data_IF_305528298132
#
_entry.id   IF_305528298132
#
_cell.length_a   1.000
_cell.length_b   1.000
_cell.length_c   1.000
_cell.angle_alpha   90.00
_cell.angle_beta   90.00
_cell.angle_gamma   90.00
#
_symmetry.space_group_name_H-M   'P 1'
#
loop_
_entity.id
_entity.type
_entity.pdbx_description
1 polymer ?
#
# COMPACT_ATOMS: atom_id res chain seq x y z
N UNK A 1 6.00 4.32 -54.61
CA UNK A 1 6.22 4.74 -52.94
C UNK A 1 7.50 4.60 -52.69
N UNK A 2 8.50 5.20 -52.77
CA UNK A 2 9.90 5.19 -52.30
C UNK A 2 10.01 5.04 -51.51
N UNK A 3 10.23 3.30 -51.20
CA UNK A 3 11.48 2.93 -49.59
C UNK A 3 11.72 4.16 -48.98
N UNK A 4 12.33 5.07 -49.30
CA UNK A 4 13.39 6.00 -48.19
C UNK A 4 12.08 6.84 -47.68
N UNK A 5 10.94 6.94 -48.08
CA UNK A 5 9.99 7.82 -47.31
C UNK A 5 8.92 7.21 -46.53
N UNK A 6 8.83 5.75 -46.70
CA UNK A 6 7.64 4.79 -46.01
C UNK A 6 8.20 4.82 -44.52
N UNK A 7 9.68 4.13 -44.35
CA UNK A 7 10.07 4.04 -42.96
C UNK A 7 9.81 5.16 -41.98
N UNK A 8 9.98 6.40 -42.27
CA UNK A 8 10.05 7.53 -41.71
C UNK A 8 8.16 8.09 -41.15
N UNK A 9 7.49 7.91 -42.23
CA UNK A 9 6.38 8.01 -42.37
C UNK A 9 5.30 7.07 -41.17
N UNK A 10 6.21 5.75 -41.49
CA UNK A 10 6.04 4.88 -40.55
C UNK A 10 5.55 4.90 -39.29
N UNK A 11 7.43 5.53 -39.17
CA UNK A 11 7.55 5.21 -37.71
C UNK A 11 7.13 6.66 -37.02
N UNK A 12 6.27 8.10 -37.96
CA UNK A 12 5.77 8.95 -37.11
C UNK A 12 4.42 8.69 -36.84
N UNK A 13 3.72 7.58 -37.78
CA UNK A 13 2.61 7.07 -37.33
C UNK A 13 2.04 5.92 -36.15
N UNK A 14 3.29 5.10 -36.03
CA UNK A 14 3.27 4.49 -34.62
C UNK A 14 3.67 4.95 -33.33
N UNK A 15 4.42 6.62 -33.59
CA UNK A 15 4.43 7.50 -32.29
C UNK A 15 3.25 8.35 -32.35
N UNK A 16 2.46 8.56 -33.29
CA UNK A 16 0.98 9.01 -32.89
C UNK A 16 0.45 8.03 -32.41
N UNK A 17 -0.36 7.04 -32.82
CA UNK A 17 -0.68 5.97 -32.18
C UNK A 17 -0.23 5.77 -31.07
N UNK A 18 1.03 5.77 -30.12
CA UNK A 18 1.18 5.06 -28.72
C UNK A 18 0.81 6.21 -28.08
N UNK A 19 1.32 7.62 -28.67
CA UNK A 19 1.18 8.93 -27.56
C UNK A 19 -0.58 9.06 -27.93
N UNK A 20 -1.42 8.86 -28.79
CA UNK A 20 -3.27 8.11 -28.28
C UNK A 20 -3.51 7.50 -27.86
N UNK A 21 -2.82 6.17 -27.63
CA UNK A 21 -2.92 5.40 -26.61
C UNK A 21 -2.74 5.14 -25.27
N UNK A 22 -1.56 5.82 -25.26
CA UNK A 22 -1.15 6.63 -24.13
C UNK A 22 -2.26 7.42 -23.26
N UNK A 23 -2.73 8.41 -23.84
CA UNK A 23 -3.33 9.76 -23.60
C UNK A 23 -5.19 8.60 -23.11
N UNK A 24 -5.05 7.61 -24.26
CA UNK A 24 -6.72 6.90 -23.63
C UNK A 24 -6.75 5.61 -22.64
N UNK A 25 -5.88 5.15 -22.31
CA UNK A 25 -5.39 4.85 -21.40
C UNK A 25 -5.21 5.27 -20.19
N UNK A 26 -4.35 6.32 -20.01
CA UNK A 26 -4.28 7.65 -19.45
C UNK A 26 -5.59 8.32 -18.74
N UNK A 27 -6.37 8.52 -19.38
CA UNK A 27 -7.63 9.14 -19.68
C UNK A 27 -8.86 7.85 -18.79
N UNK A 28 -8.23 6.24 -19.09
CA UNK A 28 -9.51 5.35 -18.39
C UNK A 28 -8.57 5.02 -16.77
N UNK A 29 -7.15 5.40 -16.75
CA UNK A 29 -7.10 5.89 -15.49
C UNK A 29 -7.05 6.26 -14.31
N UNK A 30 -7.91 7.35 -14.68
CA UNK A 30 -7.55 8.48 -14.31
C UNK A 30 -9.50 8.89 -13.88
N UNK A 31 -9.98 7.95 -14.21
CA UNK A 31 -11.95 8.18 -13.61
C UNK A 31 -11.76 7.63 -12.03
N UNK A 32 -11.63 8.01 -11.21
CA UNK A 32 -12.35 7.42 -10.10
C UNK A 32 -13.85 7.12 -10.33
N UNK A 33 -13.92 5.50 -9.75
CA UNK A 33 -15.34 5.22 -9.40
C UNK A 33 -16.16 6.26 -8.50
N UNK A 34 -16.81 6.76 -9.21
CA UNK A 34 -17.69 7.77 -8.43
C UNK A 34 -18.37 7.23 -7.40
N UNK A 35 -18.19 6.76 -6.20
CA UNK A 35 -18.69 6.39 -5.29
C UNK A 35 -18.81 7.07 -3.93
N UNK A 36 -19.79 7.61 -3.60
CA UNK A 36 -20.23 8.27 -2.29
C UNK A 36 -19.33 9.40 -2.08
N UNK A 37 -19.83 11.24 -2.38
CA UNK A 37 -19.14 11.94 -1.83
C UNK A 37 -19.97 11.80 -0.36
N UNK A 38 -19.31 11.50 1.03
CA UNK A 38 -19.29 11.94 2.22
C UNK A 38 -18.99 13.30 2.51
N UNK A 39 -19.63 14.10 2.36
CA UNK A 39 -19.15 15.57 3.07
C UNK A 39 -18.69 15.61 4.41
N UNK A 40 -17.60 15.64 5.02
CA UNK A 40 -17.22 16.03 6.61
C UNK A 40 -16.46 17.63 6.32
N UNK A 41 -17.49 18.35 7.00
CA UNK A 41 -17.06 19.61 7.53
C UNK A 41 -15.89 19.86 8.49
N UNK A 42 -14.72 19.63 8.44
CA UNK A 42 -13.96 19.93 9.58
C UNK A 42 -12.36 20.78 9.17
N UNK A 43 -12.21 21.72 10.24
CA UNK A 43 -11.61 22.33 10.49
C UNK A 43 -10.33 21.30 11.50
N UNK A 44 -8.75 21.57 10.80
CA UNK A 44 -7.64 22.13 11.30
C UNK A 44 -6.86 20.88 12.34
N UNK A 45 -7.42 19.62 13.19
CA UNK A 45 -7.07 18.68 14.05
C UNK A 45 -6.84 17.02 13.22
N UNK A 46 -6.49 17.40 11.64
CA UNK A 46 -6.57 15.99 11.33
C UNK A 46 -5.74 14.88 11.02
N UNK A 47 -4.81 15.17 12.14
CA UNK A 47 -3.13 14.01 12.38
C UNK A 47 -3.74 13.25 12.82
N UNK A 48 -4.28 13.26 14.37
CA UNK A 48 -4.60 12.48 14.91
C UNK A 48 -5.92 11.57 15.27
N UNK A 49 -6.97 12.25 14.36
CA UNK A 49 -8.07 11.84 14.31
C UNK A 49 -8.26 10.91 13.37
N UNK A 50 -6.97 10.57 12.02
CA UNK A 50 -7.80 9.90 11.31
C UNK A 50 -6.96 8.30 11.19
N UNK A 51 -6.68 7.88 12.79
CA UNK A 51 -5.90 6.58 12.89
C UNK A 51 -7.58 5.57 12.94
N UNK A 52 -7.27 4.36 12.70
CA UNK A 52 -8.10 3.51 13.14
C UNK A 52 -8.44 3.26 14.69
N UNK A 53 -9.62 2.91 14.50
CA UNK A 53 -9.66 2.25 15.98
C UNK A 53 -9.02 0.81 15.77
N UNK A 54 -8.34 0.65 17.37
CA UNK A 54 -7.76 -0.46 17.63
C UNK A 54 -8.53 -1.61 18.06
N UNK A 55 -8.41 -2.73 17.93
CA UNK A 55 -9.45 -3.57 18.37
C UNK A 55 -8.36 -4.25 19.66
N UNK A 56 -7.12 -4.20 19.79
CA UNK A 56 -6.16 -4.68 20.41
C UNK A 56 -5.99 -4.24 21.66
N UNK A 57 -5.40 -2.22 21.76
CA UNK A 57 -5.26 -1.47 22.81
C UNK A 57 -3.93 -0.95 21.99
N UNK A 58 -2.93 -1.80 21.22
CA UNK A 58 -1.41 -2.16 21.43
C UNK A 58 -1.15 -1.47 19.92
N UNK A 59 -1.13 0.25 20.59
CA UNK A 59 -0.86 1.42 19.51
C UNK A 59 0.51 1.43 19.76
N UNK A 60 1.16 1.51 18.12
CA UNK A 60 2.77 1.99 18.46
C UNK A 60 2.84 2.55 17.24
N UNK A 61 3.76 4.17 17.53
CA UNK A 61 3.76 5.21 16.90
C UNK A 61 5.36 5.07 16.68
N UNK A 62 6.00 5.09 15.12
CA UNK A 62 7.06 5.42 15.01
C UNK A 62 7.30 6.75 14.19
N UNK A 63 8.48 6.62 13.91
CA UNK A 63 8.50 8.07 13.39
C UNK A 63 8.01 8.44 11.70
N UNK A 64 7.61 7.46 11.42
CA UNK A 64 7.17 7.60 9.97
C UNK A 64 5.82 6.83 9.69
N UNK A 65 5.35 6.13 10.32
CA UNK A 65 4.37 4.95 10.72
C UNK A 65 3.34 4.76 12.17
N UNK A 66 1.81 4.64 11.84
CA UNK A 66 1.74 3.79 13.34
C UNK A 66 1.02 3.22 12.98
N UNK A 67 1.09 1.97 13.81
CA UNK A 67 0.32 0.63 13.52
C UNK A 67 -0.35 -0.17 14.92
N UNK A 68 -1.67 -0.32 14.77
CA UNK A 68 -2.06 -1.57 16.13
C UNK A 68 -1.65 -2.39 15.84
N UNK A 69 -1.04 -3.26 16.66
CA UNK A 69 -0.28 -4.68 16.63
C UNK A 69 -1.76 -5.83 17.37
N UNK A 70 -1.61 -7.21 16.44
CA UNK A 70 -2.30 -8.28 17.07
C UNK A 70 -1.40 -9.34 17.84
N UNK A 71 -1.20 -9.25 18.90
CA UNK A 71 -0.37 -10.80 19.35
C UNK A 71 -1.05 -12.08 19.23
N UNK A 72 -2.30 -12.31 19.27
CA UNK A 72 -3.17 -13.03 18.49
C UNK A 72 -2.42 -13.96 16.84
N UNK A 73 -2.08 -12.90 16.46
CA UNK A 73 -1.91 -13.31 14.78
C UNK A 73 -0.51 -12.84 14.71
N UNK A 74 0.58 -11.87 15.45
CA UNK A 74 1.82 -11.36 15.70
C UNK A 74 1.89 -10.66 14.35
N UNK A 75 0.92 -9.92 14.10
CA UNK A 75 1.19 -8.87 13.04
C UNK A 75 0.60 -7.47 12.86
N UNK A 76 0.93 -6.20 12.77
CA UNK A 76 0.19 -5.36 12.94
C UNK A 76 -1.66 -5.65 12.54
N UNK A 77 -2.89 -5.48 12.68
CA UNK A 77 -4.03 -5.03 12.31
C UNK A 77 -4.26 -4.34 11.51
N UNK A 78 -3.91 -3.35 11.71
CA UNK A 78 -3.27 -2.15 10.39
C UNK A 78 -1.94 -1.40 10.55
N UNK A 79 -1.74 -0.75 9.71
CA UNK A 79 -0.41 0.11 9.20
C UNK A 79 -1.12 1.55 8.82
N UNK A 80 -1.20 2.46 9.55
CA UNK A 80 -1.72 3.84 9.02
C UNK A 80 -0.39 5.09 8.80
N UNK A 81 -0.36 5.65 7.67
CA UNK A 81 0.79 6.96 7.63
C UNK A 81 0.09 7.88 6.48
N UNK A 82 1.08 9.02 6.34
CA UNK A 82 0.94 9.87 5.46
C UNK A 82 1.91 9.46 4.47
N UNK A 83 1.33 9.86 3.17
CA UNK A 83 2.26 9.78 1.68
C UNK A 83 1.98 11.07 1.43
N UNK A 84 2.84 12.37 1.39
CA UNK A 84 3.47 13.50 1.46
C UNK A 84 3.76 13.49 0.10
N UNK A 85 3.87 14.36 -0.69
CA UNK A 85 4.26 14.43 -2.34
C UNK A 85 6.12 14.70 -1.78
N UNK A 86 6.68 15.28 -1.12
CA UNK A 86 7.97 15.64 -0.61
C UNK A 86 8.27 14.07 -0.15
N UNK A 87 7.83 13.06 0.22
CA UNK A 87 8.37 11.61 0.60
C UNK A 87 8.91 10.84 -0.64
N UNK A 88 8.01 11.27 -2.08
CA UNK A 88 8.57 10.58 -3.15
C UNK A 88 10.05 10.92 -3.63
N UNK A 89 10.90 10.18 -2.90
CA UNK A 89 12.26 10.32 -3.73
C UNK A 89 12.72 9.17 -3.89
N UNK A 90 13.59 9.29 -5.14
CA UNK A 90 14.57 8.08 -5.72
C UNK A 90 15.81 7.42 -5.08
N UNK A 91 15.89 7.82 -3.64
CA UNK A 91 17.54 8.04 -3.25
C UNK A 91 17.28 6.48 -3.10
N UNK A 92 18.61 5.63 -3.10
CA UNK A 92 18.89 4.67 -2.86
C UNK A 92 19.64 4.56 -2.05
N UNK A 93 19.14 3.05 -0.79
CA UNK A 93 19.72 3.06 0.26
C UNK A 93 20.31 1.42 -0.02
N UNK A 94 20.99 1.01 0.49
CA UNK A 94 21.27 -0.44 0.73
C UNK A 94 20.02 -0.77 1.83
N UNK A 95 19.32 -2.33 1.13
CA UNK A 95 18.77 -2.86 1.95
C UNK A 95 18.76 -3.57 3.02
N UNK A 96 18.25 -2.80 4.39
CA UNK A 96 18.23 -3.74 5.94
C UNK A 96 17.87 -5.17 5.35
N UNK A 97 18.60 -5.21 6.77
CA UNK A 97 17.84 -7.04 7.52
C UNK A 97 16.34 -6.66 8.44
N UNK A 98 15.53 -7.31 8.22
CA UNK A 98 14.24 -7.36 8.51
C UNK A 98 14.76 -7.48 10.31
N UNK A 99 14.44 -6.94 11.14
CA UNK A 99 14.26 -6.93 12.57
C UNK A 99 13.12 -6.81 13.39
N UNK A 100 13.12 -7.46 14.27
CA UNK A 100 12.04 -7.32 15.43
C UNK A 100 11.95 -5.90 16.05
N UNK A 101 10.96 -5.61 16.17
CA UNK A 101 10.02 -4.48 16.80
C UNK A 101 9.97 -4.54 17.87
N UNK A 102 11.20 -3.69 19.20
CA UNK A 102 10.82 -3.45 20.30
C UNK A 102 10.02 -2.53 20.96
N UNK A 103 9.60 -1.66 20.03
CA UNK A 103 8.50 -0.65 20.69
C UNK A 103 6.86 -1.44 20.54
N UNK A 104 6.91 -2.27 20.09
CA UNK A 104 6.07 -3.79 20.60
C UNK A 104 6.54 -4.63 22.19
N UNK A 105 5.38 -4.06 22.81
CA UNK A 105 5.46 -4.75 24.21
C UNK A 105 6.12 -5.65 24.53
N UNK A 106 5.30 -6.77 23.85
CA UNK A 106 6.04 -8.48 23.94
C UNK A 106 6.84 -8.53 22.49
N UNK A 107 7.51 -7.68 21.72
CA UNK A 107 8.30 -7.82 20.59
C UNK A 107 7.21 -8.18 19.56
N UNK A 108 7.41 -8.44 18.28
CA UNK A 108 7.13 -8.13 16.69
C UNK A 108 7.52 -9.31 16.86
N UNK A 109 6.76 -10.84 15.52
CA UNK A 109 7.80 -11.76 15.34
C UNK A 109 8.80 -11.87 14.29
N UNK A 110 9.60 -12.74 15.02
CA UNK A 110 10.99 -13.00 14.05
C UNK A 110 10.87 -12.93 12.82
N UNK A 111 11.46 -12.50 11.97
CA UNK A 111 11.50 -12.66 10.06
C UNK A 111 11.84 -14.44 10.09
N UNK A 112 12.30 -14.82 10.92
CA UNK A 112 12.52 -16.33 10.81
C UNK A 112 11.60 -17.46 10.15
N UNK A 113 10.25 -17.02 10.97
CA UNK A 113 8.68 -17.42 10.79
C UNK A 113 8.44 -17.65 9.04
N UNK A 114 9.13 -16.40 8.12
CA UNK A 114 8.91 -16.23 6.86
C UNK A 114 9.81 -17.33 6.06
N UNK A 115 10.88 -17.72 7.04
CA UNK A 115 11.84 -18.77 5.93
C UNK A 115 11.68 -20.09 5.70
N UNK A 116 11.43 -20.06 4.41
CA UNK A 116 10.38 -21.46 4.07
C UNK A 116 9.36 -21.78 3.93
N UNK A 117 8.25 -21.02 4.25
CA UNK A 117 7.44 -20.52 4.36
C UNK A 117 6.03 -20.62 3.54
N UNK A 118 6.87 -20.55 2.04
CA UNK A 118 6.08 -19.92 0.73
C UNK A 118 5.73 -18.70 0.55
N UNK A 119 5.68 -17.73 2.06
CA UNK A 119 5.34 -15.92 1.86
C UNK A 119 6.52 -15.80 1.52
N UNK A 120 6.21 -14.75 0.80
CA UNK A 120 6.97 -12.97 1.02
C UNK A 120 6.60 -12.14 2.23
N UNK A 121 7.76 -11.85 3.07
CA UNK A 121 7.97 -10.75 3.91
C UNK A 121 7.07 -9.36 3.18
N UNK A 122 5.47 -9.20 3.14
CA UNK A 122 5.07 -8.25 2.14
C UNK A 122 5.12 -7.17 3.47
N UNK A 123 5.46 -6.02 3.05
CA UNK A 123 5.55 -4.85 3.72
C UNK A 123 3.79 -3.98 3.73
N UNK A 124 3.38 -3.81 4.43
CA UNK A 124 2.12 -2.57 5.30
C UNK A 124 2.80 -1.42 4.96
N UNK A 125 3.21 -0.51 5.30
CA UNK A 125 4.05 0.40 5.05
C UNK A 125 5.00 0.24 3.85
N UNK A 126 5.35 0.41 2.56
CA UNK A 126 6.10 -0.25 1.56
C UNK A 126 7.13 0.80 1.69
N UNK A 127 8.51 0.34 1.82
CA UNK A 127 10.07 0.81 1.68
C UNK A 127 10.51 1.82 0.51
N UNK A 128 9.65 1.80 -0.47
CA UNK A 128 9.43 2.58 -1.31
C UNK A 128 8.72 4.33 -1.10
N UNK A 129 8.01 3.84 -0.22
CA UNK A 129 7.17 5.09 -0.31
C UNK A 129 7.97 5.85 1.25
N UNK A 130 9.26 5.64 1.39
CA UNK A 130 10.02 6.10 2.80
C UNK A 130 11.49 5.75 2.25
N UNK A 131 11.73 5.96 1.00
CA UNK A 131 13.02 6.72 0.59
C UNK A 131 13.60 7.85 0.83
N UNK A 132 12.80 9.11 1.47
CA UNK A 132 13.17 10.43 1.26
C UNK A 132 13.77 10.09 2.74
N UNK A 133 14.38 9.51 3.39
CA UNK A 133 15.26 9.08 4.11
C UNK A 133 15.88 8.12 4.98
N UNK A 134 17.31 8.25 5.32
CA UNK A 134 17.66 6.43 5.58
C UNK A 134 16.84 5.89 6.78
N UNK A 135 16.40 6.77 8.07
CA UNK A 135 15.69 6.28 8.95
C UNK A 135 14.17 6.30 8.44
N UNK A 136 13.42 6.52 7.52
CA UNK A 136 12.33 6.30 7.12
C UNK A 136 12.53 5.10 6.39
N UNK A 137 13.16 4.79 5.68
CA UNK A 137 13.45 3.91 5.03
C UNK A 137 13.66 2.30 6.11
N UNK A 138 14.62 2.78 6.84
CA UNK A 138 14.85 1.78 7.43
C UNK A 138 13.72 1.12 8.57
N UNK A 139 12.79 2.04 9.31
CA UNK A 139 12.23 1.36 9.64
C UNK A 139 10.99 0.89 9.07
N UNK A 140 10.42 0.74 7.55
CA UNK A 140 10.19 -0.19 7.28
C UNK A 140 10.57 -1.19 7.54
N UNK A 141 11.42 -1.88 7.58
CA UNK A 141 12.13 -3.02 7.82
C UNK A 141 11.85 -3.53 9.36
N UNK A 142 11.11 -3.41 10.20
CA UNK A 142 10.81 -3.73 11.27
C UNK A 142 9.56 -4.65 11.21
N UNK A 143 9.86 -5.68 11.44
CA UNK A 143 8.64 -6.88 11.65
C UNK A 143 7.11 -6.76 11.69
N UNK A 144 7.16 -5.51 13.05
CA UNK A 144 5.51 -5.09 13.17
C UNK A 144 4.80 -4.66 11.28
N UNK A 145 5.91 -4.40 11.04
CA UNK A 145 5.42 -3.46 9.56
C UNK A 145 5.19 -4.76 8.37
N UNK A 146 5.37 -6.12 9.14
CA UNK A 146 5.34 -7.45 7.89
C UNK A 146 4.83 -8.07 8.03
N UNK A 147 3.45 -8.58 7.00
CA UNK A 147 2.81 -9.72 6.79
C UNK A 147 3.14 -10.80 5.57
N UNK A 148 2.22 -11.81 6.05
CA UNK A 148 2.53 -12.76 5.08
C UNK A 148 1.61 -12.77 3.84
N UNK A 149 2.47 -12.76 2.84
CA UNK A 149 2.15 -11.74 1.19
C UNK A 149 2.70 -13.49 0.33
N UNK A 150 1.71 -13.81 -0.39
CA UNK A 150 1.87 -14.58 -1.87
C UNK A 150 2.88 -13.62 -2.73
N UNK A 151 3.70 -14.60 -3.14
CA UNK A 151 4.70 -13.68 -3.80
C UNK A 151 4.13 -13.01 -4.73
N UNK A 152 3.17 -13.86 -5.63
CA UNK A 152 2.59 -13.40 -7.31
C UNK A 152 1.68 -11.88 -6.87
N UNK A 153 0.89 -12.14 -5.50
CA UNK A 153 0.35 -10.98 -5.41
C UNK A 153 0.93 -9.61 -4.85
N UNK A 154 2.14 -10.36 -3.81
CA UNK A 154 3.14 -8.99 -3.34
C UNK A 154 3.87 -8.25 -4.44
N UNK A 155 4.44 -9.40 -5.73
CA UNK A 155 5.21 -8.14 -6.89
C UNK A 155 4.21 -7.69 -7.88
N UNK A 156 2.97 -8.42 -7.82
CA UNK A 156 1.97 -8.04 -9.26
C UNK A 156 0.56 -6.90 -8.31
N UNK A 157 -0.29 -7.40 -8.15
CA UNK A 157 -1.09 -6.06 -7.97
C UNK A 157 -1.13 -5.21 -6.84
N UNK A 158 -0.45 -6.09 -5.64
CA UNK A 158 -0.42 -5.48 -4.49
C UNK A 158 0.79 -4.21 -4.99
N UNK A 159 1.80 -4.69 -5.78
CA UNK A 159 3.17 -3.67 -6.25
C UNK A 159 2.10 -2.71 -7.39
N UNK A 160 1.49 -2.70 -8.16
CA UNK A 160 0.90 -1.82 -8.92
C UNK A 160 -0.13 -0.76 -8.29
N UNK A 161 -0.84 -1.34 -7.15
CA UNK A 161 -1.74 -0.44 -6.32
C UNK A 161 -0.57 0.58 -5.56
N UNK A 162 0.29 0.33 -4.92
CA UNK A 162 1.27 0.88 -4.67
C UNK A 162 2.29 1.79 -5.23
N UNK A 163 2.31 1.72 -6.58
CA UNK A 163 2.95 2.99 -7.69
C UNK A 163 1.80 3.56 -7.81
N UNK A 164 0.37 3.26 -7.72
CA UNK A 164 -0.77 4.24 -7.90
C UNK A 164 -0.82 4.80 -7.06
N UNK A 165 -0.93 4.58 -5.60
CA UNK A 165 -1.02 5.58 -4.74
C UNK A 165 0.13 6.05 -4.57
N UNK A 166 1.41 6.11 -4.47
CA UNK A 166 2.36 6.91 -4.83
C UNK A 166 2.07 8.07 -6.05
N UNK A 167 1.28 7.78 -7.34
CA UNK A 167 0.87 8.56 -8.07
C UNK A 167 0.07 9.87 -8.13
N UNK A 168 -0.93 9.00 -7.01
CA UNK A 168 -1.85 9.97 -6.27
C UNK A 168 -1.24 11.15 -5.47
N UNK A 169 -0.39 10.64 -4.45
CA UNK A 169 0.09 11.59 -3.09
C UNK A 169 0.97 12.39 -4.23
N UNK A 170 1.30 12.06 -5.00
CA UNK A 170 2.09 12.99 -6.52
C UNK A 170 0.66 13.97 -7.10
N UNK A 171 0.12 13.58 -7.31
CA UNK A 171 -0.99 14.47 -8.41
C UNK A 171 -1.98 15.42 -7.23
N UNK A 172 -2.18 15.09 -5.89
CA UNK A 172 -2.82 15.67 -5.26
C UNK A 172 -2.09 16.20 -3.79
N UNK A 173 -0.66 16.53 -4.04
CA UNK A 173 -0.16 17.01 -3.10
C UNK A 173 0.02 16.27 -1.88
N UNK A 174 -0.19 15.16 -1.29
CA UNK A 174 -0.31 13.82 -0.34
C UNK A 174 -1.50 13.02 -0.09
N UNK A 175 -1.08 11.69 0.19
CA UNK A 175 -2.52 11.12 0.89
C UNK A 175 -2.41 10.65 2.12
N UNK A 176 -3.09 10.03 2.75
CA UNK A 176 -3.37 8.89 4.13
C UNK A 176 -3.72 7.57 3.25
N UNK A 177 -3.06 7.08 4.19
CA UNK A 177 -2.60 5.16 3.70
C UNK A 177 -3.26 4.62 5.18
N UNK A 178 -4.14 3.78 4.68
CA UNK A 178 -4.65 2.97 5.96
C UNK A 178 -4.30 1.29 5.29
N UNK A 179 -3.61 0.72 6.04
CA UNK A 179 -3.33 -0.97 5.10
C UNK A 179 -3.10 -2.12 6.46
N UNK A 180 -3.81 -3.74 5.85
CA UNK A 180 -3.44 -4.62 6.90
C UNK A 180 -4.06 -5.52 6.35
N UNK A 181 -3.84 -6.57 7.01
CA UNK A 181 -4.69 -8.13 6.70
C UNK A 181 -5.51 -8.16 7.03
N UNK A 182 -6.53 -8.73 6.65
CA UNK A 182 -8.05 -9.54 7.25
C UNK A 182 -7.74 -10.37 8.31
N UNK A 183 -7.94 -9.87 9.48
CA UNK A 183 -7.20 -10.69 10.45
C UNK A 183 -8.70 -10.91 11.07
N UNK A 184 -8.57 -12.61 11.39
CA UNK A 184 -9.85 -13.59 11.85
C UNK A 184 -9.31 -14.78 12.63
N UNK A 185 -10.15 -15.58 13.27
CA UNK A 185 -9.85 -16.48 14.02
C UNK A 185 -9.95 -17.62 13.34
N UNK A 186 -9.01 -18.34 12.82
CA UNK A 186 -8.80 -19.80 11.93
C UNK A 186 -8.27 -20.03 11.24
N UNK A 187 -7.37 -18.67 10.85
CA UNK A 187 -6.18 -18.55 9.65
C UNK A 187 -4.83 -19.05 9.57
N UNK A 188 -4.48 -19.64 8.88
CA UNK A 188 -3.37 -20.19 8.89
C UNK A 188 -2.55 -20.04 9.23
N UNK A 189 -1.14 -20.67 9.55
CA UNK A 189 0.01 -19.28 10.35
C UNK A 189 1.16 -20.13 9.69
N UNK A 190 2.27 -19.46 9.72
CA UNK A 190 3.64 -19.95 9.59
C UNK A 190 4.69 -19.56 10.24
N UNK A 191 5.76 -20.34 10.53
CA UNK A 191 6.99 -20.37 11.59
C UNK A 191 6.52 -20.84 12.69
N UNK A 192 7.55 -20.71 13.97
CA UNK A 192 7.18 -21.48 15.19
C UNK A 192 6.34 -20.58 15.87
N UNK A 193 6.27 -19.09 15.52
CA UNK A 193 5.38 -18.44 15.90
C UNK A 193 3.79 -17.97 16.08
N UNK A 194 3.57 -18.35 14.94
CA UNK A 194 2.45 -18.90 14.55
C UNK A 194 2.18 -17.98 13.86
N UNK A 195 2.58 -16.64 13.01
CA UNK A 195 2.44 -15.60 12.29
C UNK A 195 1.04 -16.30 11.48
N UNK A 196 -0.17 -15.32 11.87
CA UNK A 196 -1.42 -15.82 10.75
C UNK A 196 -1.49 -15.19 8.82
N UNK A 197 -1.60 -15.75 8.13
CA UNK A 197 -1.09 -15.69 6.24
C UNK A 197 -2.58 -15.05 6.56
N UNK A 198 -3.10 -13.66 6.46
CA UNK A 198 -4.28 -13.30 6.08
C UNK A 198 -4.52 -13.63 4.94
N UNK A 199 -5.86 -13.85 4.20
CA UNK A 199 -6.29 -14.56 3.03
C UNK A 199 -6.53 -12.97 2.14
N UNK A 200 -6.80 -12.27 2.81
CA UNK A 200 -7.33 -11.07 1.31
C UNK A 200 -6.35 -9.89 2.77
N UNK A 201 -5.87 -8.80 1.69
CA UNK A 201 -5.12 -7.56 2.11
C UNK A 201 -6.31 -6.16 1.90
N UNK A 202 -6.50 -4.88 2.90
CA UNK A 202 -7.01 -3.85 2.24
C UNK A 202 -5.98 -2.72 2.32
N UNK A 203 -6.53 -2.17 1.74
CA UNK A 203 -6.03 -0.56 1.31
C UNK A 203 -7.12 0.34 1.34
N UNK A 204 -7.01 1.55 2.47
CA UNK A 204 -7.47 2.37 1.98
C UNK A 204 -6.95 3.83 2.16
N UNK A 205 -6.97 4.71 1.21
CA UNK A 205 -6.37 5.91 0.93
C UNK A 205 -7.15 6.85 0.61
N UNK A 206 -6.92 8.13 1.44
CA UNK A 206 -7.80 9.48 1.57
C UNK A 206 -7.06 10.39 1.27
N UNK A 207 -7.74 10.93 0.16
CA UNK A 207 -7.40 12.56 -0.29
C UNK A 207 -8.02 13.85 0.51
N UNK A 208 -7.42 14.65 1.07
CA UNK A 208 -7.97 15.65 1.91
C UNK A 208 -7.59 17.07 1.50
N UNK A 209 -6.92 17.04 0.27
CA UNK A 209 -6.04 18.32 -0.37
C UNK A 209 -7.17 19.40 -0.38
N UNK A 210 -8.40 19.09 -1.21
CA UNK A 210 -9.38 20.33 -1.57
C UNK A 210 -10.36 20.67 -0.19
N UNK A 211 -10.35 20.13 0.84
CA UNK A 211 -11.05 20.63 1.94
C UNK A 211 -12.15 19.54 2.26
N UNK A 212 -12.18 18.57 1.15
CA UNK A 212 -13.06 17.66 0.75
C UNK A 212 -12.41 16.45 1.23
N UNK A 213 -13.04 15.43 1.54
CA UNK A 213 -12.80 13.90 1.75
C UNK A 213 -12.76 13.04 0.40
N UNK A 214 -11.97 12.64 -0.20
CA UNK A 214 -12.52 11.84 -1.01
C UNK A 214 -11.38 10.19 -0.82
N UNK A 215 -12.09 9.32 -0.39
CA UNK A 215 -11.84 8.17 0.10
C UNK A 215 -12.01 6.98 -0.86
N UNK A 216 -10.84 6.06 -1.36
CA UNK A 216 -11.01 5.01 -2.00
C UNK A 216 -10.09 3.53 -1.40
N UNK A 217 -11.08 2.75 -0.95
CA UNK A 217 -10.72 1.35 -0.25
C UNK A 217 -10.39 0.10 -1.27
N UNK A 218 -9.64 -0.64 -1.21
CA UNK A 218 -9.46 -1.76 -1.75
C UNK A 218 -9.15 -3.44 -0.92
N UNK A 219 -10.36 -4.13 -1.52
CA UNK A 219 -10.23 -5.45 -0.36
C UNK A 219 -9.28 -6.29 -1.85
N UNK A 220 -8.41 -6.95 -1.22
CA UNK A 220 -7.73 -8.02 -2.51
C UNK A 220 -7.04 -9.34 -1.83
N UNK A 221 -7.67 -10.40 -2.66
CA UNK A 221 -7.50 -11.50 -2.33
C UNK A 221 -5.56 -11.78 -2.28
N UNK A 222 -5.35 -12.77 -1.13
CA UNK A 222 -3.70 -12.95 -1.03
C UNK A 222 -3.41 -14.08 -2.15
N UNK A 223 -3.70 -13.84 -3.58
CA UNK A 223 -3.24 -15.25 -4.11
C UNK A 223 -3.12 -14.20 -5.69
N UNK A 224 -2.16 -14.98 -6.46
CA UNK A 224 -2.04 -14.51 -7.97
C UNK A 224 -3.14 -13.97 -8.47
N UNK A 225 -3.17 -12.62 -9.14
CA UNK A 225 -4.60 -12.67 -10.28
C UNK A 225 -3.83 -11.50 -11.25
N UNK A 226 -4.63 -11.89 -12.38
CA UNK A 226 -4.07 -10.75 -13.38
C UNK A 226 -5.26 -10.22 -14.13
N UNK A 227 -6.10 -9.82 -12.92
CA UNK A 227 -7.24 -8.46 -13.03
C UNK A 227 -6.39 -6.99 -12.19
N UNK A 228 -6.92 -6.17 -12.68
CA UNK A 228 -6.91 -4.63 -12.51
C UNK A 228 -6.92 -4.58 -11.28
N UNK A 229 -6.10 -4.15 -10.19
CA UNK A 229 -6.87 -3.65 -8.64
C UNK A 229 -8.10 -2.44 -8.51
N UNK A 230 -8.33 -2.16 -9.78
CA UNK A 230 -9.48 -1.29 -9.87
C UNK A 230 -10.77 -2.18 -9.71
N UNK A 231 -10.40 -3.09 -9.78
CA UNK A 231 -11.91 -4.58 -9.88
C UNK A 231 -12.03 -4.93 -8.36
N UNK A 232 -11.06 -5.05 -7.40
CA UNK A 232 -11.46 -5.23 -6.16
C UNK A 232 -11.54 -3.61 -4.99
N UNK A 233 -12.08 -2.29 -6.11
CA UNK A 233 -12.35 -1.71 -4.94
C UNK A 233 -14.00 -2.06 -4.36
N UNK A 234 -13.99 -1.44 -3.15
CA UNK A 234 -14.88 -2.25 -2.28
C UNK A 234 -15.56 -0.19 -1.46
N UNK A 235 -16.81 -0.10 -0.86
CA UNK A 235 -17.14 0.56 0.38
C UNK A 235 -16.11 0.61 1.38
N UNK A 236 -16.31 1.75 2.24
CA UNK A 236 -15.20 1.38 3.03
C UNK A 236 -15.95 0.40 4.50
N UNK A 237 -16.62 0.95 4.67
CA UNK A 237 -18.01 0.43 5.61
C UNK A 237 -17.63 -1.56 5.28
N UNK A 238 -16.92 -2.03 4.21
CA UNK A 238 -16.73 -3.47 3.66
C UNK A 238 -15.60 -3.86 4.75
N UNK A 239 -14.63 -3.05 5.25
CA UNK A 239 -13.40 -3.22 5.56
C UNK A 239 -13.53 -2.91 7.15
N UNK A 240 -14.33 -2.05 7.41
CA UNK A 240 -15.09 -1.96 9.05
C UNK A 240 -15.15 -2.80 9.72
#
# INVERSE_FOLDING_TARGET
>A
MNRRYLYPILTILVVVILYYAEKYVNKQTEAYPDTSKVLVESSQEFSENLLPTSTTGAIVTHGFFTLSYSEPHEQAEWVAYELSKSHLSNNEFERPYFVEDREVKTGSADWRNYKNSGYDRGHLCPAGDRRFSYEAYHETFLTSNISPQNREFNSGVWNFLEQKVRYWAKKYDGVYVVTGGVLKEGLPTIGDENVSVPEEFYKIILDASDGNFKVLAFLIPNKATNESFYEFVVPVDDIE
#
